data_IF_000810400290
#
_entry.id   IF_000810400290
#
_cell.length_a   1.000
_cell.length_b   1.000
_cell.length_c   1.000
_cell.angle_alpha   90.00
_cell.angle_beta   90.00
_cell.angle_gamma   90.00
#
_symmetry.space_group_name_H-M   'P 1'
#
loop_
_entity.id
_entity.type
_entity.pdbx_description
1 polymer ?
#
# COMPACT_ATOMS: atom_id res chain seq x y z
N UNK A 1 54.76 -56.17 34.98
CA UNK A 1 54.28 -55.25 36.39
C UNK A 1 53.14 -55.07 36.67
N UNK A 2 52.64 -54.21 35.56
CA UNK A 2 51.56 -53.36 36.11
C UNK A 2 50.58 -54.59 36.54
N UNK A 3 50.25 -55.51 35.39
CA UNK A 3 48.40 -56.60 35.93
C UNK A 3 48.79 -56.62 37.59
N UNK A 4 49.37 -57.17 37.92
CA UNK A 4 49.82 -57.55 39.51
C UNK A 4 48.61 -56.32 40.81
N UNK A 5 49.12 -55.03 39.94
CA UNK A 5 48.59 -54.09 40.88
C UNK A 5 47.52 -53.36 40.98
N UNK A 6 47.19 -53.77 39.54
CA UNK A 6 45.23 -53.56 39.26
C UNK A 6 44.57 -54.62 39.83
N UNK A 7 45.02 -55.77 39.72
CA UNK A 7 43.93 -57.28 40.27
C UNK A 7 43.96 -57.02 41.40
N UNK A 8 45.55 -56.50 42.67
CA UNK A 8 45.23 -56.17 44.38
C UNK A 8 44.35 -55.27 44.45
N UNK A 9 43.93 -53.90 43.75
CA UNK A 9 43.25 -52.96 43.42
C UNK A 9 41.89 -53.39 43.82
N UNK A 10 41.36 -54.02 42.84
CA UNK A 10 39.99 -54.62 41.83
C UNK A 10 39.49 -56.26 43.17
N UNK A 11 40.82 -56.73 43.54
CA UNK A 11 40.12 -57.40 44.72
C UNK A 11 40.04 -56.93 46.13
N UNK A 12 39.90 -55.61 46.61
CA UNK A 12 40.11 -54.77 47.34
C UNK A 12 38.56 -54.19 47.30
N UNK A 13 37.83 -53.93 45.83
CA UNK A 13 37.07 -53.69 45.44
C UNK A 13 35.38 -54.23 45.40
N UNK A 14 36.08 -55.61 44.85
CA UNK A 14 35.30 -57.03 44.78
C UNK A 14 35.19 -57.80 45.96
N UNK A 15 35.43 -57.37 47.08
CA UNK A 15 35.59 -58.56 48.41
C UNK A 15 34.03 -58.61 48.56
N UNK A 16 33.59 -58.09 47.99
CA UNK A 16 31.25 -58.45 48.43
C UNK A 16 31.17 -59.25 47.09
N UNK A 17 31.99 -59.53 46.10
CA UNK A 17 30.99 -60.04 44.82
C UNK A 17 32.02 -60.81 44.32
N UNK A 18 31.96 -62.35 45.09
CA UNK A 18 33.09 -63.44 44.14
C UNK A 18 33.42 -63.46 42.47
N UNK A 19 32.07 -63.51 41.99
CA UNK A 19 31.70 -63.72 40.54
C UNK A 19 32.43 -62.86 39.75
N UNK A 20 32.37 -60.93 40.29
CA UNK A 20 33.31 -60.25 39.33
C UNK A 20 35.09 -60.62 39.75
N UNK A 21 35.52 -60.63 41.03
CA UNK A 21 36.52 -60.97 41.04
C UNK A 21 37.05 -62.11 40.18
N UNK A 22 36.42 -63.52 39.98
CA UNK A 22 36.61 -64.67 39.29
C UNK A 22 36.70 -64.33 37.41
N UNK A 23 35.93 -63.29 37.06
CA UNK A 23 35.90 -62.84 35.41
C UNK A 23 37.02 -62.08 35.22
N UNK A 24 37.37 -61.25 35.74
CA UNK A 24 38.43 -59.86 35.40
C UNK A 24 39.87 -60.32 35.73
N UNK A 25 40.04 -61.04 37.23
CA UNK A 25 41.34 -61.03 37.21
C UNK A 25 41.74 -62.51 37.52
N UNK A 26 41.03 -63.28 36.99
CA UNK A 26 41.37 -64.53 37.23
C UNK A 26 41.90 -65.42 35.98
N UNK A 27 42.98 -66.21 35.70
CA UNK A 27 43.66 -66.44 34.74
C UNK A 27 43.10 -67.27 33.90
N UNK A 28 43.31 -66.94 32.14
CA UNK A 28 42.92 -67.33 31.16
C UNK A 28 42.66 -68.94 31.02
N UNK A 29 42.84 -69.71 32.02
CA UNK A 29 42.25 -71.21 31.85
C UNK A 29 41.45 -71.23 32.88
N UNK A 30 41.29 -70.33 33.89
CA UNK A 30 39.99 -70.87 34.75
C UNK A 30 38.50 -70.40 34.78
N UNK A 31 37.55 -71.55 34.96
CA UNK A 31 36.20 -70.68 34.20
C UNK A 31 35.70 -70.55 33.25
N UNK A 32 36.15 -71.23 31.88
CA UNK A 32 35.99 -70.51 30.71
C UNK A 32 34.53 -70.79 30.28
N UNK A 33 33.60 -72.07 30.64
CA UNK A 33 32.45 -71.62 30.22
C UNK A 33 31.59 -70.10 31.23
N UNK A 34 32.12 -70.03 32.13
CA UNK A 34 31.43 -69.11 32.88
C UNK A 34 31.20 -67.87 32.37
N UNK A 35 32.68 -67.78 31.45
CA UNK A 35 33.59 -66.38 31.18
C UNK A 35 32.70 -66.20 29.60
N UNK A 36 32.88 -67.16 28.72
CA UNK A 36 31.98 -67.79 27.64
C UNK A 36 30.08 -67.38 27.92
N UNK A 37 29.60 -67.90 28.59
CA UNK A 37 28.18 -67.21 29.10
C UNK A 37 28.02 -65.81 29.62
N UNK A 38 28.91 -65.31 30.29
CA UNK A 38 28.63 -64.10 30.75
C UNK A 38 29.04 -63.22 29.64
N UNK A 39 29.65 -63.26 28.88
CA UNK A 39 30.39 -62.75 27.34
C UNK A 39 29.41 -62.27 26.40
N UNK A 40 28.96 -63.78 26.24
CA UNK A 40 27.65 -63.65 24.93
C UNK A 40 26.57 -63.02 25.77
N UNK A 41 25.93 -63.01 26.81
CA UNK A 41 24.73 -62.51 27.51
C UNK A 41 24.93 -61.17 27.56
N UNK A 42 26.72 -60.64 27.51
CA UNK A 42 26.95 -58.84 27.90
C UNK A 42 27.15 -58.44 26.85
N UNK A 43 27.13 -59.46 24.92
CA UNK A 43 27.31 -58.91 23.97
C UNK A 43 25.99 -58.68 23.34
N UNK A 44 25.34 -59.58 23.86
CA UNK A 44 23.84 -59.19 23.37
C UNK A 44 23.30 -58.19 24.15
N UNK A 45 23.13 -57.64 25.26
CA UNK A 45 22.95 -56.84 25.72
C UNK A 45 23.94 -55.43 25.14
N UNK A 46 24.48 -55.51 25.00
CA UNK A 46 25.70 -54.09 24.04
C UNK A 46 25.20 -54.11 22.78
N UNK A 47 24.53 -55.36 21.90
CA UNK A 47 23.86 -54.79 20.84
C UNK A 47 23.21 -54.53 20.87
N UNK A 48 21.80 -54.78 21.60
CA UNK A 48 20.62 -54.09 22.18
C UNK A 48 21.17 -52.98 22.15
N UNK A 49 21.79 -52.23 22.97
CA UNK A 49 21.89 -50.94 23.55
C UNK A 49 22.40 -50.20 22.12
N UNK A 50 23.20 -51.07 21.31
CA UNK A 50 23.65 -50.42 20.04
C UNK A 50 22.41 -49.87 18.77
N UNK A 51 21.59 -51.36 19.07
CA UNK A 51 20.45 -50.71 17.61
C UNK A 51 19.33 -49.76 18.60
N UNK A 52 19.08 -49.36 19.69
CA UNK A 52 18.72 -48.62 20.34
C UNK A 52 19.31 -46.94 19.83
N UNK A 53 20.56 -46.94 20.03
CA UNK A 53 20.90 -45.72 20.35
C UNK A 53 21.53 -45.52 18.69
N UNK A 54 21.72 -46.06 17.95
CA UNK A 54 22.53 -45.82 17.07
C UNK A 54 21.74 -45.68 15.48
N UNK A 55 21.27 -47.36 15.76
CA UNK A 55 20.58 -47.69 14.09
C UNK A 55 19.13 -47.20 13.91
N UNK A 56 18.24 -47.04 15.24
CA UNK A 56 16.43 -46.56 15.16
C UNK A 56 17.07 -44.86 14.81
N UNK A 57 18.26 -44.59 15.14
CA UNK A 57 18.40 -42.48 14.45
C UNK A 57 18.46 -42.86 13.12
N UNK A 58 19.19 -43.86 12.54
CA UNK A 58 19.98 -43.76 10.87
C UNK A 58 18.98 -43.90 10.03
N UNK A 59 17.68 -43.84 10.41
CA UNK A 59 16.65 -43.91 9.38
C UNK A 59 16.40 -44.81 8.43
N UNK A 60 16.82 -46.47 8.68
CA UNK A 60 16.57 -47.15 7.80
C UNK A 60 15.31 -47.82 7.91
N UNK A 61 14.93 -48.30 6.91
CA UNK A 61 13.41 -49.47 6.72
C UNK A 61 13.59 -50.16 7.90
N UNK A 62 12.30 -50.46 8.32
CA UNK A 62 12.10 -51.42 9.57
C UNK A 62 12.98 -52.87 9.61
N UNK A 63 12.59 -53.23 8.21
CA UNK A 63 12.81 -55.06 8.04
C UNK A 63 15.06 -55.11 8.19
N UNK A 64 15.14 -53.74 6.78
CA UNK A 64 16.70 -54.00 7.25
C UNK A 64 17.58 -52.81 8.14
N UNK A 65 16.37 -52.54 9.12
CA UNK A 65 17.23 -52.55 10.17
C UNK A 65 17.56 -53.29 11.01
N UNK A 66 16.55 -54.16 11.21
CA UNK A 66 16.28 -55.08 12.07
C UNK A 66 17.26 -56.35 11.72
N UNK A 67 17.61 -56.96 10.54
CA UNK A 67 18.31 -57.69 10.13
C UNK A 67 19.75 -57.39 10.06
N UNK A 68 19.96 -55.86 9.92
CA UNK A 68 21.25 -55.33 10.06
C UNK A 68 21.97 -55.46 11.77
N UNK A 69 20.70 -54.95 12.27
CA UNK A 69 20.80 -55.05 13.66
C UNK A 69 20.82 -56.37 14.64
N UNK A 70 20.17 -57.36 13.98
CA UNK A 70 20.39 -58.70 14.52
C UNK A 70 21.75 -59.28 14.00
N UNK A 71 22.38 -58.94 12.75
CA UNK A 71 24.02 -59.42 12.72
C UNK A 71 24.78 -59.07 13.93
N UNK A 72 25.08 -57.57 13.61
CA UNK A 72 25.40 -56.66 14.56
C UNK A 72 25.53 -57.37 16.28
N UNK A 73 24.19 -57.69 16.59
CA UNK A 73 24.00 -58.27 17.95
C UNK A 73 24.68 -59.16 18.08
N UNK A 74 24.57 -60.37 16.82
CA UNK A 74 25.42 -61.73 16.91
C UNK A 74 26.55 -61.57 16.75
N UNK A 75 27.34 -60.55 15.85
CA UNK A 75 28.68 -60.37 16.07
C UNK A 75 29.14 -60.02 17.13
N UNK A 76 28.45 -59.14 18.04
CA UNK A 76 29.38 -58.54 19.15
C UNK A 76 29.24 -59.60 20.61
N UNK A 77 27.69 -60.17 20.42
CA UNK A 77 27.71 -61.61 21.21
C UNK A 77 28.99 -62.53 21.27
N UNK A 78 29.11 -62.79 19.66
CA UNK A 78 30.29 -64.23 19.39
C UNK A 78 31.69 -63.36 20.09
N UNK A 79 31.80 -62.23 19.15
CA UNK A 79 33.02 -61.39 19.72
C UNK A 79 33.61 -61.21 20.78
N UNK A 80 32.57 -60.98 21.73
CA UNK A 80 33.01 -60.94 22.81
C UNK A 80 33.24 -62.22 23.81
N UNK A 81 32.42 -63.36 23.22
CA UNK A 81 32.50 -64.65 24.20
C UNK A 81 34.25 -65.24 23.50
N UNK A 82 34.20 -65.44 22.16
CA UNK A 82 34.94 -65.82 22.07
C UNK A 82 36.90 -65.02 21.81
N UNK A 83 36.63 -64.02 21.34
CA UNK A 83 37.60 -62.85 20.93
C UNK A 83 38.47 -62.40 22.75
N UNK A 84 39.62 -62.50 23.33
CA UNK A 84 40.24 -61.77 24.10
C UNK A 84 40.15 -60.06 23.88
N UNK A 85 40.93 -59.91 22.85
CA UNK A 85 41.12 -58.63 22.38
C UNK A 85 39.86 -57.80 21.80
N UNK A 86 39.15 -58.12 21.41
CA UNK A 86 37.70 -57.73 21.61
C UNK A 86 37.21 -57.82 22.84
N UNK A 87 37.49 -58.07 23.78
CA UNK A 87 36.72 -57.88 25.06
C UNK A 87 37.54 -56.96 25.89
N UNK A 88 39.18 -56.80 25.44
CA UNK A 88 40.16 -55.11 25.91
C UNK A 88 39.53 -54.52 25.39
N UNK A 89 39.49 -54.25 23.67
CA UNK A 89 38.51 -53.00 23.26
C UNK A 89 37.33 -52.60 23.91
N UNK A 90 36.52 -52.99 24.10
CA UNK A 90 35.34 -53.02 24.57
C UNK A 90 35.41 -52.49 25.83
N UNK A 91 36.43 -53.08 26.99
CA UNK A 91 36.76 -52.41 27.88
C UNK A 91 37.26 -51.44 28.23
N UNK A 92 38.21 -50.60 27.09
CA UNK A 92 38.82 -49.73 27.06
C UNK A 92 37.67 -48.50 26.63
N UNK A 93 36.41 -48.51 25.96
CA UNK A 93 35.73 -47.74 25.62
C UNK A 93 35.12 -47.27 26.97
N UNK A 94 34.95 -47.55 27.46
CA UNK A 94 34.22 -47.54 29.34
C UNK A 94 35.34 -46.00 29.62
N UNK A 95 36.79 -46.41 29.82
CA UNK A 95 37.30 -45.05 30.28
C UNK A 95 37.45 -44.12 29.49
N UNK A 96 37.36 -44.14 28.09
CA UNK A 96 36.88 -43.31 26.70
C UNK A 96 36.19 -42.27 27.36
N UNK A 97 34.92 -42.99 27.28
CA UNK A 97 33.75 -42.18 27.60
C UNK A 97 34.36 -41.44 28.95
N UNK A 98 34.81 -41.28 29.85
CA UNK A 98 35.48 -40.52 30.98
C UNK A 98 36.40 -39.87 30.30
N UNK A 99 37.12 -39.47 29.38
CA UNK A 99 38.69 -38.86 28.86
C UNK A 99 38.06 -37.49 28.73
N UNK A 100 38.67 -37.05 27.99
CA UNK A 100 39.29 -35.62 27.34
C UNK A 100 37.91 -35.33 26.12
N UNK A 101 37.75 -36.72 25.24
CA UNK A 101 37.28 -36.49 24.08
C UNK A 101 35.33 -36.53 24.86
N UNK A 102 35.19 -37.70 25.04
CA UNK A 102 34.21 -38.04 25.75
C UNK A 102 33.38 -36.97 26.64
N UNK A 103 34.15 -36.47 27.59
CA UNK A 103 33.50 -35.17 28.21
C UNK A 103 32.98 -33.53 27.31
N UNK A 104 34.01 -33.81 26.16
CA UNK A 104 33.51 -32.69 25.62
C UNK A 104 32.15 -33.11 24.69
N UNK A 105 31.99 -34.55 24.32
CA UNK A 105 30.83 -34.98 23.71
C UNK A 105 30.00 -35.08 24.55
N UNK A 106 29.78 -35.12 25.88
CA UNK A 106 28.78 -34.91 27.15
C UNK A 106 28.20 -33.70 27.41
N UNK A 107 29.22 -32.48 27.44
CA UNK A 107 29.12 -31.10 27.46
C UNK A 107 27.77 -30.63 26.26
N UNK A 108 28.62 -31.33 25.22
CA UNK A 108 27.50 -30.66 23.55
C UNK A 108 26.71 -31.61 23.88
N UNK A 109 25.80 -32.82 24.16
CA UNK A 109 24.69 -32.99 24.65
C UNK A 109 23.68 -32.17 25.45
N UNK A 110 24.36 -32.12 26.95
CA UNK A 110 23.71 -31.29 27.81
C UNK A 110 23.23 -29.84 26.80
N UNK A 111 24.46 -28.98 26.25
CA UNK A 111 24.05 -28.16 25.95
C UNK A 111 22.57 -28.04 24.54
N UNK A 112 22.95 -29.04 23.95
CA UNK A 112 21.75 -29.29 22.95
C UNK A 112 19.96 -29.51 24.09
N UNK A 113 20.50 -30.34 24.55
CA UNK A 113 19.37 -30.19 25.45
C UNK A 113 18.33 -28.68 26.46
N UNK A 114 20.01 -28.26 26.33
CA UNK A 114 19.42 -27.10 27.14
C UNK A 114 18.78 -26.03 26.04
N UNK A 115 19.68 -26.45 24.91
CA UNK A 115 18.81 -25.47 23.91
C UNK A 115 17.57 -25.55 23.11
N UNK A 116 16.77 -27.14 23.42
CA UNK A 116 16.10 -27.30 22.30
C UNK A 116 15.05 -27.03 23.44
N UNK A 117 14.81 -26.63 24.63
CA UNK A 117 13.70 -26.20 25.25
C UNK A 117 13.05 -24.72 24.84
N UNK A 118 14.20 -23.40 24.64
CA UNK A 118 13.97 -22.54 24.70
C UNK A 118 13.69 -21.91 22.65
N UNK A 119 14.40 -23.09 21.97
CA UNK A 119 14.11 -23.35 20.38
C UNK A 119 12.51 -23.77 19.65
N UNK A 120 11.82 -24.63 20.79
CA UNK A 120 10.54 -25.03 21.06
C UNK A 120 9.42 -23.72 21.33
N UNK A 121 9.95 -23.29 22.36
CA UNK A 121 9.35 -22.10 22.53
C UNK A 121 9.55 -20.76 21.55
N UNK A 122 10.26 -20.51 21.30
CA UNK A 122 10.45 -19.50 20.46
C UNK A 122 9.38 -20.13 18.62
N UNK A 123 9.48 -21.09 18.76
CA UNK A 123 8.75 -21.89 17.58
C UNK A 123 7.72 -21.65 17.71
N UNK A 124 7.22 -21.87 18.89
CA UNK A 124 5.49 -22.08 19.53
C UNK A 124 5.15 -20.07 19.35
N UNK A 125 5.67 -18.95 20.22
CA UNK A 125 5.49 -17.94 20.06
C UNK A 125 5.78 -17.24 18.26
N UNK A 126 7.04 -17.89 17.49
CA UNK A 126 6.62 -17.59 16.24
C UNK A 126 5.64 -17.88 15.41
N UNK A 127 4.95 -18.91 15.41
CA UNK A 127 3.61 -18.85 15.24
C UNK A 127 2.24 -18.30 15.63
N UNK A 128 2.74 -17.74 16.72
CA UNK A 128 1.38 -16.38 17.00
C UNK A 128 1.78 -15.06 16.53
N UNK A 129 2.66 -14.82 16.72
CA UNK A 129 4.02 -13.96 15.80
C UNK A 129 3.39 -13.25 14.87
N UNK A 130 3.26 -14.71 13.71
CA UNK A 130 2.72 -14.84 12.36
C UNK A 130 1.08 -14.52 12.24
N UNK A 131 0.64 -15.17 13.40
CA UNK A 131 -0.80 -14.98 13.17
C UNK A 131 -1.37 -14.07 13.39
N UNK A 132 -1.18 -13.07 14.16
CA UNK A 132 -0.84 -11.57 14.22
C UNK A 132 -0.92 -10.74 13.68
N UNK A 133 0.56 -11.18 12.78
CA UNK A 133 0.80 -9.80 11.45
C UNK A 133 -0.24 -10.03 10.80
N UNK A 134 -0.77 -11.52 10.43
CA UNK A 134 -1.82 -11.82 9.26
C UNK A 134 -3.05 -10.88 9.80
N UNK A 135 -3.18 -11.35 11.10
CA UNK A 135 -4.39 -10.80 11.53
C UNK A 135 -4.52 -9.29 11.19
N UNK A 136 -3.58 -8.17 11.30
CA UNK A 136 -3.39 -7.24 11.81
C UNK A 136 -3.01 -6.78 9.98
N UNK A 137 -2.57 -7.24 9.30
CA UNK A 137 -2.51 -6.70 7.73
C UNK A 137 -4.18 -7.18 7.48
N UNK A 138 -4.89 -8.33 7.65
CA UNK A 138 -6.47 -8.12 7.09
C UNK A 138 -6.86 -6.84 7.57
N UNK A 139 -7.10 -6.91 8.91
CA UNK A 139 -7.32 -5.81 9.50
C UNK A 139 -7.34 -4.42 9.00
N UNK A 140 -5.56 -4.31 8.23
CA UNK A 140 -5.24 -2.73 8.13
C UNK A 140 -5.93 -2.60 6.56
N UNK A 141 -5.99 -4.11 5.86
CA UNK A 141 -6.04 -3.33 4.71
C UNK A 141 -7.91 -3.33 4.50
N UNK A 142 -8.71 -3.41 5.30
CA UNK A 142 -10.14 -3.76 5.40
C UNK A 142 -10.29 -2.22 5.73
N UNK A 143 -9.49 -1.28 6.81
CA UNK A 143 -9.35 -0.31 7.05
C UNK A 143 -9.40 0.99 6.41
N UNK A 144 -8.43 0.25 5.76
CA UNK A 144 -7.74 1.55 4.58
C UNK A 144 -8.27 1.36 3.28
N UNK A 145 -8.94 0.26 3.26
CA UNK A 145 -10.25 0.17 1.93
C UNK A 145 -11.49 1.06 2.17
N UNK A 146 -11.92 0.37 3.52
CA UNK A 146 -13.29 1.67 4.24
C UNK A 146 -13.05 3.06 3.70
N UNK A 147 -11.26 3.10 4.61
CA UNK A 147 -10.84 4.90 4.88
C UNK A 147 -10.88 5.32 2.97
N UNK A 148 -10.36 4.65 2.13
CA UNK A 148 -10.38 4.70 0.73
C UNK A 148 -11.58 4.75 0.05
N UNK A 149 -12.54 4.15 0.34
CA UNK A 149 -14.05 4.32 -0.29
C UNK A 149 -14.52 5.40 0.24
N UNK A 150 -14.87 5.53 1.51
CA UNK A 150 -15.63 7.16 2.80
C UNK A 150 -14.74 7.99 1.79
N UNK A 151 -13.43 8.27 1.46
CA UNK A 151 -12.86 9.34 0.95
C UNK A 151 -13.18 9.61 -0.49
N UNK A 152 -13.13 8.52 -1.01
CA UNK A 152 -13.27 8.98 -2.82
C UNK A 152 -15.04 8.93 -3.44
N UNK A 153 -15.72 8.09 -2.23
CA UNK A 153 -17.23 8.07 -2.87
C UNK A 153 -17.50 9.30 -2.74
N UNK A 154 -17.55 10.29 -2.05
CA UNK A 154 -18.13 11.39 -2.00
C UNK A 154 -17.58 12.46 -3.40
N UNK A 155 -16.70 12.58 -3.75
CA UNK A 155 -15.71 12.89 -4.62
C UNK A 155 -16.56 12.19 -6.04
N UNK A 156 -16.50 10.97 -6.44
CA UNK A 156 -17.29 10.16 -7.56
C UNK A 156 -18.54 11.02 -7.48
N UNK A 157 -19.78 10.79 -6.20
CA UNK A 157 -20.89 11.18 -6.58
C UNK A 157 -21.08 13.26 -6.52
N UNK A 158 -20.49 13.43 -5.95
CA UNK A 158 -20.03 14.99 -6.84
C UNK A 158 -20.01 14.87 -8.22
N UNK A 159 -19.30 14.82 -8.41
CA UNK A 159 -18.89 14.58 -10.21
C UNK A 159 -20.35 14.48 -11.27
N UNK A 160 -20.38 12.99 -10.81
CA UNK A 160 -21.34 12.72 -11.74
C UNK A 160 -23.01 13.23 -11.58
N UNK A 161 -22.86 13.61 -10.10
CA UNK A 161 -24.27 14.89 -9.58
C UNK A 161 -24.33 15.91 -10.49
N UNK A 162 -22.79 16.22 -10.67
CA UNK A 162 -22.68 18.03 -11.09
C UNK A 162 -22.89 17.57 -12.75
N UNK A 163 -22.77 16.46 -13.20
CA UNK A 163 -23.37 16.45 -14.89
C UNK A 163 -24.91 16.14 -15.17
N UNK A 164 -25.60 15.87 -13.63
CA UNK A 164 -26.95 16.30 -14.19
C UNK A 164 -27.32 17.65 -13.81
N UNK A 165 -26.77 18.26 -12.90
CA UNK A 165 -26.60 20.17 -12.52
C UNK A 165 -25.93 20.60 -13.59
N UNK A 166 -25.34 20.19 -14.65
CA UNK A 166 -24.99 20.98 -16.10
C UNK A 166 -26.04 21.11 -16.75
N UNK A 167 -27.03 19.93 -16.77
CA UNK A 167 -28.10 20.22 -17.80
C UNK A 167 -29.13 21.29 -17.28
N UNK A 168 -29.49 21.15 -16.16
CA UNK A 168 -30.24 22.05 -15.17
C UNK A 168 -29.37 23.67 -14.91
N UNK A 169 -28.34 23.42 -15.46
CA UNK A 169 -27.57 25.25 -15.27
C UNK A 169 -27.38 25.53 -16.49
N UNK A 170 -27.78 24.67 -17.64
CA UNK A 170 -27.59 25.22 -18.79
C UNK A 170 -29.47 25.96 -19.33
N UNK A 171 -29.97 25.33 -18.81
CA UNK A 171 -31.18 25.70 -19.05
C UNK A 171 -31.88 26.87 -18.66
N UNK A 172 -31.06 27.18 -16.70
CA UNK A 172 -31.01 28.43 -16.41
C UNK A 172 -30.36 29.15 -16.97
N UNK A 173 -28.75 29.00 -17.53
CA UNK A 173 -28.16 30.11 -18.33
C UNK A 173 -28.81 30.78 -19.33
N UNK A 174 -29.49 29.36 -20.27
CA UNK A 174 -30.53 29.97 -21.17
C UNK A 174 -31.61 30.85 -20.74
N UNK A 175 -32.29 30.64 -19.84
CA UNK A 175 -33.00 31.78 -19.65
C UNK A 175 -32.85 33.12 -19.27
N UNK A 176 -31.47 33.36 -18.14
CA UNK A 176 -30.80 34.35 -17.88
C UNK A 176 -30.75 35.25 -18.98
N UNK A 177 -29.87 34.25 -20.37
CA UNK A 177 -29.26 35.00 -21.09
C UNK A 177 -30.91 35.57 -22.36
N UNK A 178 -31.94 34.76 -22.18
CA UNK A 178 -33.41 35.45 -22.89
C UNK A 178 -33.49 36.95 -21.79
N UNK A 179 -33.68 36.90 -20.90
CA UNK A 179 -33.59 38.26 -20.11
C UNK A 179 -32.81 39.41 -19.63
N UNK A 180 -31.85 39.15 -20.03
CA UNK A 180 -30.45 39.89 -20.45
C UNK A 180 -29.63 40.37 -21.54
N UNK A 181 -30.26 39.62 -22.64
CA UNK A 181 -30.49 40.19 -24.07
C UNK A 181 -31.04 41.57 -24.68
N UNK A 182 -32.22 41.62 -24.49
CA UNK A 182 -33.05 43.17 -24.52
C UNK A 182 -31.71 44.34 -23.67
N UNK A 183 -31.67 44.12 -22.42
CA UNK A 183 -30.59 44.68 -21.55
C UNK A 183 -29.60 45.31 -22.19
N UNK A 184 -28.74 44.03 -22.98
CA UNK A 184 -27.07 44.02 -23.60
C UNK A 184 -27.20 44.56 -24.83
N UNK A 185 -28.41 44.39 -25.59
CA UNK A 185 -28.64 45.29 -26.97
C UNK A 185 -28.78 46.69 -26.50
N UNK A 186 -29.34 47.17 -25.61
CA UNK A 186 -30.21 48.59 -25.52
C UNK A 186 -29.20 49.38 -25.62
N UNK A 187 -27.93 48.78 -24.54
CA UNK A 187 -26.94 49.37 -24.17
C UNK A 187 -25.45 49.47 -25.00
N UNK A 188 -25.30 47.97 -25.65
CA UNK A 188 -24.17 48.11 -26.59
C UNK A 188 -24.69 48.07 -28.06
N UNK A 189 -25.98 47.81 -28.71
CA UNK A 189 -26.38 48.64 -29.80
C UNK A 189 -26.37 49.62 -30.14
N UNK A 190 -24.77 49.94 -31.24
CA UNK A 190 -24.90 51.84 -31.59
C UNK A 190 -25.50 51.92 -32.51
N UNK A 191 -26.14 50.68 -33.40
CA UNK A 191 -26.77 50.85 -34.76
C UNK A 191 -27.51 52.16 -34.58
N UNK A 192 -28.30 51.96 -33.62
CA UNK A 192 -29.88 53.10 -33.50
C UNK A 192 -29.04 54.51 -33.14
N UNK A 193 -28.01 54.60 -32.83
CA UNK A 193 -26.95 55.51 -32.43
C UNK A 193 -26.27 56.63 -33.88
N UNK A 194 -26.30 55.52 -34.15
CA UNK A 194 -25.47 56.22 -35.00
C UNK A 194 -26.31 56.70 -36.66
N UNK A 195 -27.50 55.87 -36.74
CA UNK A 195 -28.26 56.98 -37.33
C UNK A 195 -28.92 58.07 -36.99
N UNK A 196 -29.31 58.26 -35.56
CA UNK A 196 -29.71 59.20 -35.08
C UNK A 196 -28.72 60.80 -35.38
N UNK A 197 -27.13 60.48 -34.57
CA UNK A 197 -26.50 61.21 -34.94
C UNK A 197 -26.53 61.96 -36.66
N UNK A 198 -26.41 60.63 -37.57
CA UNK A 198 -25.89 61.51 -38.91
C UNK A 198 -27.38 62.36 -39.18
N UNK A 199 -28.87 61.75 -38.65
CA UNK A 199 -29.37 63.04 -38.93
C UNK A 199 -29.88 64.22 -38.27
N UNK A 200 -29.40 64.23 -37.30
CA UNK A 200 -28.89 65.47 -36.38
C UNK A 200 -27.82 65.81 -37.03
N UNK A 201 -26.94 65.34 -36.95
CA UNK A 201 -25.69 66.56 -37.40
C UNK A 201 -26.16 66.89 -38.83
N UNK A 202 -26.87 66.54 -39.69
CA UNK A 202 -27.21 66.73 -41.18
C UNK A 202 -28.10 68.11 -40.89
N UNK A 203 -29.26 67.85 -40.12
CA UNK A 203 -29.95 69.30 -39.84
C UNK A 203 -29.06 70.55 -38.91
N UNK A 204 -28.65 70.27 -37.95
CA UNK A 204 -27.31 71.20 -37.38
C UNK A 204 -26.54 71.85 -38.53
N UNK A 205 -26.05 71.23 -39.49
CA UNK A 205 -25.59 72.37 -40.69
C UNK A 205 -26.34 73.15 -41.48
N UNK A 206 -27.53 72.58 -41.68
CA UNK A 206 -28.57 73.30 -42.36
C UNK A 206 -28.55 74.74 -41.30
N UNK A 207 -29.04 74.62 -39.98
CA UNK A 207 -29.35 75.45 -39.05
C UNK A 207 -28.27 76.15 -38.44
N UNK A 208 -26.74 75.91 -38.86
CA UNK A 208 -25.92 76.10 -38.20
C UNK A 208 -25.48 76.31 -36.62
N UNK A 209 -25.93 74.88 -36.49
CA UNK A 209 -25.46 74.67 -35.31
C UNK A 209 -24.81 73.15 -34.72
N UNK A 210 -23.45 73.21 -35.53
CA UNK A 210 -22.73 71.77 -35.90
C UNK A 210 -21.88 71.65 -34.94
N UNK A 211 -22.40 71.75 -33.34
CA UNK A 211 -21.32 71.54 -32.10
C UNK A 211 -21.76 70.31 -31.07
N UNK A 212 -23.36 70.27 -31.21
CA UNK A 212 -24.42 69.44 -31.01
C UNK A 212 -24.14 67.64 -30.22
N UNK A 213 -23.75 67.37 -31.57
CA UNK A 213 -23.16 65.51 -30.98
C UNK A 213 -21.56 65.57 -30.70
N UNK A 214 -20.80 66.65 -30.90
CA UNK A 214 -19.75 66.91 -30.71
C UNK A 214 -19.47 66.93 -28.79
N UNK A 215 -20.50 68.02 -28.24
CA UNK A 215 -20.35 68.34 -27.17
C UNK A 215 -21.30 66.93 -26.33
N UNK A 216 -22.38 66.21 -26.82
CA UNK A 216 -22.25 64.87 -26.44
C UNK A 216 -21.73 63.54 -26.21
N UNK A 217 -20.47 63.70 -27.56
CA UNK A 217 -19.49 62.75 -26.60
C UNK A 217 -18.51 63.18 -26.23
N UNK A 218 -17.97 64.32 -26.17
CA UNK A 218 -17.29 65.04 -24.70
C UNK A 218 -17.90 64.96 -23.32
N UNK A 219 -19.29 65.09 -22.84
CA UNK A 219 -19.93 64.74 -21.89
C UNK A 219 -20.20 63.70 -21.07
N UNK A 220 -20.09 62.29 -22.63
CA UNK A 220 -20.15 61.27 -21.92
C UNK A 220 -18.44 60.41 -22.31
N UNK A 221 -17.28 60.97 -22.19
CA UNK A 221 -16.14 60.84 -22.68
C UNK A 221 -16.22 60.02 -21.29
N UNK A 222 -15.73 58.90 -21.36
CA UNK A 222 -14.85 58.21 -20.07
C UNK A 222 -13.64 58.25 -19.77
N UNK A 223 -13.08 58.55 -18.96
CA UNK A 223 -11.62 58.90 -19.12
C UNK A 223 -11.04 57.34 -18.31
N UNK A 224 -10.06 56.04 -19.06
CA UNK A 224 -9.49 55.55 -18.68
C UNK A 224 -10.83 54.20 -18.31
N UNK A 225 -10.29 53.11 -17.76
CA UNK A 225 -11.01 52.49 -17.02
C UNK A 225 -12.00 52.30 -15.79
N UNK A 226 -12.27 53.20 -15.66
CA UNK A 226 -13.40 53.70 -14.94
C UNK A 226 -14.38 52.22 -14.24
N UNK A 227 -14.73 52.45 -13.63
CA UNK A 227 -15.53 51.03 -12.57
C UNK A 227 -17.04 50.75 -13.62
N UNK A 228 -16.29 49.30 -13.98
CA UNK A 228 -16.85 48.99 -15.61
C UNK A 228 -18.58 49.57 -15.91
N UNK A 229 -19.33 49.44 -13.70
CA UNK A 229 -20.97 50.33 -13.83
C UNK A 229 -21.11 51.42 -14.46
N UNK A 230 -19.97 52.54 -14.40
CA UNK A 230 -20.19 53.84 -14.66
C UNK A 230 -20.03 53.95 -16.28
N UNK A 231 -19.07 53.44 -16.65
CA UNK A 231 -19.09 53.16 -18.21
C UNK A 231 -20.49 52.59 -19.29
N UNK A 232 -21.04 51.68 -18.60
CA UNK A 232 -22.29 51.16 -18.93
C UNK A 232 -23.25 52.10 -18.55
N UNK A 233 -23.26 53.08 -17.55
CA UNK A 233 -24.09 53.88 -17.25
C UNK A 233 -24.28 55.18 -18.03
N UNK A 234 -22.74 55.50 -18.39
CA UNK A 234 -22.52 56.93 -19.27
C UNK A 234 -22.92 56.05 -20.70
N UNK A 235 -22.64 55.13 -21.38
CA UNK A 235 -23.17 54.25 -22.76
C UNK A 235 -25.08 54.75 -23.06
N UNK A 236 -25.87 54.04 -22.08
CA UNK A 236 -26.89 54.37 -21.49
C UNK A 236 -27.91 55.78 -21.60
N UNK A 237 -27.00 56.46 -20.43
CA UNK A 237 -27.17 57.79 -20.48
C UNK A 237 -26.87 58.74 -22.00
N UNK A 238 -26.14 59.16 -22.45
CA UNK A 238 -25.84 58.78 -24.03
C UNK A 238 -26.92 58.38 -25.02
N UNK A 239 -27.34 57.27 -24.75
CA UNK A 239 -28.36 57.30 -26.12
C UNK A 239 -29.31 57.54 -25.43
N UNK A 240 -29.70 58.14 -24.43
CA UNK A 240 -31.56 58.53 -23.66
C UNK A 240 -31.21 59.93 -24.55
N UNK A 241 -29.81 60.48 -24.42
CA UNK A 241 -29.99 62.03 -24.64
C UNK A 241 -29.97 62.32 -26.09
N UNK A 242 -29.20 61.65 -26.84
CA UNK A 242 -29.66 60.76 -28.18
C UNK A 242 -30.85 61.19 -29.57
N UNK A 243 -31.57 60.41 -28.60
CA UNK A 243 -32.79 59.74 -28.13
C UNK A 243 -33.83 61.68 -28.26
N UNK A 244 -33.59 61.70 -27.12
CA UNK A 244 -34.19 63.11 -26.79
C UNK A 244 -33.68 64.45 -27.75
N UNK A 245 -32.45 64.71 -28.17
CA UNK A 245 -32.05 65.53 -29.44
C UNK A 245 -32.70 64.94 -30.99
N UNK A 246 -33.11 63.76 -30.81
CA UNK A 246 -33.51 63.41 -32.15
C UNK A 246 -35.20 63.96 -32.45
N UNK A 247 -35.63 64.27 -31.77
CA UNK A 247 -37.10 64.22 -31.58
C UNK A 247 -37.03 65.56 -31.79
N UNK A 248 -36.28 66.70 -31.09
CA UNK A 248 -35.89 68.25 -31.53
C UNK A 248 -35.85 68.27 -33.18
N UNK A 249 -35.07 67.06 -33.75
CA UNK A 249 -34.55 67.51 -34.63
C UNK A 249 -35.28 66.76 -35.72
N UNK A 250 -36.07 65.46 -35.70
CA UNK A 250 -37.48 65.02 -36.42
C UNK A 250 -38.63 66.19 -36.11
N UNK A 251 -38.72 66.85 -35.31
CA UNK A 251 -39.72 67.98 -35.19
C UNK A 251 -39.56 69.21 -35.95
N UNK A 252 -38.32 69.47 -36.12
CA UNK A 252 -37.78 70.92 -36.89
C UNK A 252 -37.86 70.32 -38.47
N UNK A 253 -37.75 68.87 -38.89
CA UNK A 253 -37.45 68.22 -40.17
C UNK A 253 -39.02 68.89 -40.41
N UNK A 254 -39.81 68.11 -39.84
CA UNK A 254 -41.31 68.18 -40.04
C UNK A 254 -41.75 69.54 -40.42
N UNK A 255 -41.38 70.56 -39.19
CA UNK A 255 -41.80 71.93 -39.56
C UNK A 255 -41.38 72.71 -40.91
N UNK A 256 -39.74 72.41 -40.80
CA UNK A 256 -39.15 72.38 -42.62
C UNK A 256 -40.26 71.95 -43.91
N UNK A 257 -40.27 70.73 -43.39
CA UNK A 257 -41.03 69.87 -44.64
C UNK A 257 -42.72 70.66 -45.10
N UNK A 258 -43.29 71.07 -43.76
CA UNK A 258 -44.77 71.64 -44.16
C UNK A 258 -44.84 72.91 -44.21
N UNK A 259 -43.43 73.89 -43.99
CA UNK A 259 -43.36 75.11 -45.00
C UNK A 259 -42.47 75.18 -46.22
N UNK A 260 -41.82 74.18 -46.68
CA UNK A 260 -41.47 73.54 -48.04
C UNK A 260 -42.94 73.46 -49.00
N UNK A 261 -43.89 72.63 -47.79
CA UNK A 261 -44.78 71.86 -49.25
C UNK A 261 -45.92 73.29 -48.84
N UNK A 262 -46.23 74.36 -48.24
CA UNK A 262 -46.87 75.36 -48.21
C UNK A 262 -46.60 76.24 -48.94
N UNK A 263 -45.15 76.47 -49.04
CA UNK A 263 -44.43 77.28 -50.39
C UNK A 263 -44.65 77.08 -51.82
N UNK A 264 -44.02 75.55 -52.32
CA UNK A 264 -44.73 75.09 -52.97
C UNK A 264 -46.01 75.18 -53.66
N UNK A 265 -46.97 74.89 -52.78
CA UNK A 265 -48.41 74.96 -53.19
C UNK A 265 -48.85 76.69 -53.02
N UNK A 266 -48.28 77.46 -52.59
CA UNK A 266 -48.56 78.57 -52.78
C UNK A 266 -47.80 79.11 -54.37
N UNK A 267 -46.68 78.61 -54.61
CA UNK A 267 -46.06 78.74 -55.87
C UNK A 267 -46.73 78.70 -57.31
N UNK A 268 -46.76 77.05 -56.66
CA UNK A 268 -47.46 76.73 -57.83
C UNK A 268 -48.80 77.22 -57.90
N UNK A 269 -49.57 77.77 -56.91
CA UNK A 269 -51.23 78.41 -57.79
C UNK A 269 -50.82 79.77 -57.63
N UNK A 270 -49.60 80.73 -57.74
CA UNK A 270 -49.27 81.91 -58.17
C UNK A 270 -48.46 81.80 -59.91
N UNK A 271 -48.33 80.64 -59.92
CA UNK A 271 -47.48 80.63 -61.59
C UNK A 271 -48.44 80.25 -62.71
N UNK A 272 -49.60 80.17 -62.64
CA UNK A 272 -50.39 80.23 -63.33
C UNK A 272 -50.80 81.85 -64.50
N UNK A 273 -50.09 81.98 -65.04
CA UNK A 273 -49.71 82.99 -65.82
C UNK A 273 -48.16 82.84 -67.02
#
# INVERSE_FOLDING_TARGET
MAASDECKFLRKVFKRCPLLFNLFCTEKQDNKKLKLIFGFIYGILLGIVFYNFILIDLSFTEDVGFIVGSIICLMLAFGIALSSQIRCIICLTYPTIGGKVGRGVLKAVVITFIIAGPIENLGNNGKEVVRVFACTTSLTFNLTKTRFELMFKPFTQAIFGMKTGVEEIKDTVRSIKDVSAPVVGEIEDEKEMRKMKEENDYLDEIVGDTKRSQLMDQKYETIGEQAEAERFENMYMKKVEMRCQNQFTKAAQRCRKMFANAYSTCYDAVTWV
#
